data_IF_534972831104
#
_entry.id   IF_534972831104
#
_cell.length_a   1.000
_cell.length_b   1.000
_cell.length_c   1.000
_cell.angle_alpha   90.00
_cell.angle_beta   90.00
_cell.angle_gamma   90.00
#
_symmetry.space_group_name_H-M   'P 1'
#
loop_
_entity.id
_entity.type
_entity.pdbx_description
1 polymer ?
#
# COMPACT_ATOMS: atom_id res chain seq x y z
N UNK A 1 -16.34 -15.26 -10.57
CA UNK A 1 -14.74 -14.70 -10.17
C UNK A 1 -15.19 -13.10 -9.51
N UNK A 2 -14.72 -12.92 -8.26
CA UNK A 2 -14.93 -11.36 -7.54
C UNK A 2 -14.15 -10.68 -7.96
N UNK A 3 -13.90 -9.32 -8.05
CA UNK A 3 -13.38 -8.23 -8.32
C UNK A 3 -12.73 -7.90 -6.88
N UNK A 4 -11.56 -8.23 -6.88
CA UNK A 4 -10.17 -7.90 -5.46
C UNK A 4 -9.61 -6.30 -5.49
N UNK A 5 -9.34 -5.63 -6.59
CA UNK A 5 -8.81 -4.84 -6.56
C UNK A 5 -8.99 -3.59 -5.55
N UNK A 6 -10.18 -3.33 -5.30
CA UNK A 6 -9.80 -2.51 -4.36
C UNK A 6 -9.57 -2.87 -2.75
N UNK A 7 -10.08 -3.88 -2.53
CA UNK A 7 -9.62 -4.50 -1.58
C UNK A 7 -7.90 -5.21 -1.14
N UNK A 8 -7.17 -5.62 -2.30
CA UNK A 8 -6.11 -5.45 -2.34
C UNK A 8 -5.43 -4.29 -2.75
N UNK A 9 -5.51 -2.74 -2.64
CA UNK A 9 -4.98 -1.75 -3.01
C UNK A 9 -5.55 -1.23 -1.30
N UNK A 10 -6.95 -1.54 -1.11
CA UNK A 10 -7.08 -1.06 0.45
C UNK A 10 -5.96 -1.89 1.80
N UNK A 11 -5.37 -3.43 1.72
CA UNK A 11 -4.61 -4.03 2.10
C UNK A 11 -3.53 -3.50 2.22
N UNK A 12 -2.94 -2.58 1.23
CA UNK A 12 -1.51 -2.27 0.84
C UNK A 12 -1.21 -0.99 1.85
N UNK A 13 -2.44 -0.36 1.05
CA UNK A 13 -2.32 1.35 1.62
C UNK A 13 -2.58 1.21 3.15
N UNK A 14 -3.34 0.26 4.26
CA UNK A 14 -3.72 0.09 5.59
C UNK A 14 -2.07 -0.53 6.24
N UNK A 15 -1.17 -0.45 5.91
CA UNK A 15 0.47 -0.51 6.18
C UNK A 15 1.07 0.96 6.47
N UNK A 16 0.78 1.77 5.46
CA UNK A 16 1.12 3.32 5.43
C UNK A 16 0.78 4.18 6.60
N UNK A 17 -0.59 3.64 6.19
CA UNK A 17 -1.62 5.08 7.71
C UNK A 17 -0.92 5.05 8.73
N UNK A 18 0.13 4.14 9.49
CA UNK A 18 0.47 4.54 10.70
C UNK A 18 1.97 5.26 10.55
N UNK A 19 2.37 5.19 9.66
CA UNK A 19 4.29 5.97 9.30
C UNK A 19 4.25 7.46 9.80
N UNK A 20 5.14 8.10 9.71
CA UNK A 20 5.30 9.59 9.92
C UNK A 20 4.70 10.41 8.84
N UNK A 21 5.07 10.15 7.48
CA UNK A 21 4.50 10.90 6.60
C UNK A 21 3.36 9.77 6.07
N UNK A 22 1.99 9.48 5.94
CA UNK A 22 1.58 8.31 5.07
C UNK A 22 0.96 9.22 3.42
N UNK A 23 1.00 9.48 3.61
CA UNK A 23 0.31 10.54 1.86
C UNK A 23 1.42 10.87 0.74
N UNK A 24 3.07 10.80 1.58
CA UNK A 24 3.56 10.41 0.29
C UNK A 24 3.32 8.70 0.22
N UNK A 25 3.88 8.23 1.04
CA UNK A 25 3.95 6.59 0.40
C UNK A 25 2.98 6.12 -0.16
N UNK A 26 1.61 6.61 0.19
CA UNK A 26 0.57 6.17 -0.77
C UNK A 26 0.55 6.56 -1.89
N UNK A 27 0.77 7.57 -2.11
CA UNK A 27 1.03 8.55 -3.40
C UNK A 27 2.27 7.67 -4.40
N UNK A 28 3.07 7.51 -3.50
CA UNK A 28 4.40 6.16 -4.36
C UNK A 28 3.95 5.11 -4.50
N UNK A 29 3.43 4.36 -3.93
CA UNK A 29 2.77 3.07 -3.39
C UNK A 29 1.26 2.54 -4.80
N UNK A 30 0.28 4.43 -4.87
CA UNK A 30 -0.56 3.95 -5.98
C UNK A 30 -0.20 4.53 -7.05
N UNK A 31 0.91 5.07 -7.42
CA UNK A 31 1.58 5.33 -8.78
C UNK A 31 1.65 4.17 -8.99
N UNK A 32 2.67 3.08 -8.72
CA UNK A 32 3.07 2.05 -9.57
C UNK A 32 1.99 1.12 -9.37
N UNK A 33 0.84 1.07 -8.83
CA UNK A 33 -0.30 -0.12 -8.72
C UNK A 33 -1.06 0.74 -9.99
N UNK A 34 -1.30 2.00 -10.04
CA UNK A 34 -2.18 2.64 -11.37
C UNK A 34 -1.87 2.04 -12.49
N UNK A 35 -0.94 1.88 -13.01
CA UNK A 35 -0.35 1.22 -14.42
C UNK A 35 -0.29 0.42 -14.73
N UNK A 36 -1.25 -0.87 -14.03
CA UNK A 36 -1.82 -1.91 -15.06
C UNK A 36 -3.28 -1.88 -13.96
N UNK A 37 -3.65 -1.32 -12.89
CA UNK A 37 -5.17 -1.68 -12.43
C UNK A 37 -5.88 0.23 -12.54
N UNK A 38 -7.46 0.22 -12.63
CA UNK A 38 -7.68 1.71 -13.03
C UNK A 38 -9.16 0.82 -11.57
N UNK A 39 -9.39 2.29 -10.76
CA UNK A 39 -10.52 2.33 -10.12
C UNK A 39 -11.58 3.09 -10.84
N UNK A 40 -12.52 3.13 -10.36
CA UNK A 40 -13.77 4.29 -10.90
C UNK A 40 -13.80 4.94 -9.56
N UNK A 41 -14.47 6.25 -9.61
CA UNK A 41 -14.53 7.19 -8.70
C UNK A 41 -15.18 6.65 -7.79
N UNK A 42 -16.17 5.79 -7.55
CA UNK A 42 -17.31 5.00 -7.08
C UNK A 42 -15.78 4.11 -6.14
N UNK A 43 -15.38 2.97 -6.53
CA UNK A 43 -14.14 2.59 -6.12
C UNK A 43 -13.54 3.11 -5.18
N UNK A 44 -13.28 4.27 -5.75
CA UNK A 44 -11.87 4.94 -4.95
C UNK A 44 -12.56 5.83 -3.99
N UNK A 45 -13.76 6.26 -3.68
CA UNK A 45 -14.62 7.06 -2.68
C UNK A 45 -14.52 6.01 -1.58
N UNK A 46 -14.73 4.28 -1.48
CA UNK A 46 -14.93 3.51 -0.47
C UNK A 46 -13.46 3.45 0.04
N UNK A 47 -12.26 3.65 -0.51
CA UNK A 47 -10.90 2.83 -0.14
C UNK A 47 -10.32 3.39 1.18
N UNK A 48 -11.36 4.30 1.75
CA UNK A 48 -10.83 4.71 3.17
C UNK A 48 -11.16 3.67 4.26
N UNK A 49 -12.91 3.41 3.73
CA UNK A 49 -13.46 2.79 4.41
C UNK A 49 -12.98 1.03 4.24
N UNK A 50 -12.53 0.91 3.30
CA UNK A 50 -11.66 -0.23 3.08
C UNK A 50 -10.60 -0.51 3.79
N UNK A 51 -9.63 0.39 4.02
CA UNK A 51 -8.63 0.17 4.69
C UNK A 51 -8.99 0.26 6.20
N UNK A 52 -9.94 1.02 6.74
CA UNK A 52 -10.39 0.25 8.05
C UNK A 52 -11.26 -0.65 8.11
N UNK A 53 -11.58 -1.23 7.17
CA UNK A 53 -12.03 -2.53 7.38
C UNK A 53 -11.12 -3.55 7.40
N UNK A 54 -9.87 -3.20 6.89
CA UNK A 54 -8.73 -4.56 7.19
C UNK A 54 -7.73 -3.99 8.36
N UNK A 55 -8.16 -2.74 8.92
CA UNK A 55 -7.33 -2.63 10.24
C UNK A 55 -8.28 -3.42 11.25
N UNK A 56 -9.83 -3.32 11.55
CA UNK A 56 -10.70 -3.80 12.25
C UNK A 56 -10.59 -5.79 11.84
N UNK A 57 -10.12 -5.87 10.52
CA UNK A 57 -10.25 -7.56 9.95
C UNK A 57 -8.70 -7.51 11.02
N UNK A 58 -8.06 -7.41 11.46
CA UNK A 58 -6.55 -7.62 12.14
C UNK A 58 -7.24 -7.73 13.27
N UNK A 59 -7.61 -6.43 14.20
CA UNK A 59 -8.19 -6.64 15.85
C UNK A 59 -9.26 -7.99 16.00
N UNK A 60 -10.19 -8.14 14.95
CA UNK A 60 -10.82 -9.12 15.34
C UNK A 60 -10.27 -10.58 15.34
N UNK A 61 -9.31 -10.57 14.48
CA UNK A 61 -8.69 -11.85 14.03
C UNK A 61 -7.19 -11.97 15.42
N UNK A 62 -7.17 -11.01 16.13
CA UNK A 62 -5.80 -11.52 17.06
C UNK A 62 -7.30 -11.32 18.68
N UNK A 63 -8.04 -10.89 18.58
CA UNK A 63 -9.18 -10.91 19.49
C UNK A 63 -9.17 -12.69 19.54
N UNK A 64 -10.00 -13.12 18.41
CA UNK A 64 -10.18 -14.66 18.56
C UNK A 64 -9.44 -15.57 18.34
N UNK A 65 -7.98 -14.74 18.06
CA UNK A 65 -6.73 -15.62 18.72
C UNK A 65 -6.63 -16.31 20.04
N UNK A 66 -7.07 -14.81 21.08
CA UNK A 66 -6.88 -14.30 22.26
C UNK A 66 -8.15 -15.37 22.78
N UNK A 67 -9.03 -14.83 22.15
CA UNK A 67 -10.49 -15.82 23.22
C UNK A 67 -10.40 -17.67 23.01
N UNK A 68 -9.33 -17.89 21.83
CA UNK A 68 -9.40 -19.35 21.47
C UNK A 68 -8.17 -20.09 22.25
N UNK A 69 -7.33 -19.03 22.91
CA UNK A 69 -6.35 -19.49 23.90
C UNK A 69 -5.29 -19.89 23.03
N UNK A 70 -4.96 -19.53 21.61
CA UNK A 70 -3.75 -19.31 20.77
C UNK A 70 -2.72 -18.17 20.82
N UNK A 71 -3.05 -17.62 21.65
CA UNK A 71 -2.81 -16.22 21.22
C UNK A 71 -2.53 -15.38 23.21
N UNK A 72 -1.89 -14.50 23.71
CA UNK A 72 -2.11 -13.52 25.36
C UNK A 72 -3.19 -12.43 24.86
N UNK A 73 -3.60 -11.89 25.63
CA UNK A 73 -4.43 -10.83 25.49
C UNK A 73 -3.36 -9.76 25.28
N UNK A 74 -2.06 -9.45 25.93
CA UNK A 74 -1.11 -8.99 25.99
C UNK A 74 -1.08 -8.23 24.47
N UNK A 75 -1.00 -9.45 23.61
CA UNK A 75 -0.56 -9.38 22.11
C UNK A 75 -1.14 -8.17 21.67
N UNK A 76 -2.83 -8.15 22.05
CA UNK A 76 -3.42 -6.79 21.70
C UNK A 76 -3.69 -5.66 22.27
N UNK A 77 -3.43 -5.60 23.33
CA UNK A 77 -3.48 -4.29 24.65
C UNK A 77 -2.14 -3.80 23.91
N UNK A 78 -1.04 -4.00 23.73
CA UNK A 78 0.08 -3.71 23.25
C UNK A 78 -0.05 -2.78 21.52
N UNK A 79 -1.10 -3.13 20.76
CA UNK A 79 -1.61 -3.02 19.08
C UNK A 79 -2.91 -2.03 19.06
N UNK A 80 -3.36 -2.27 20.19
CA UNK A 80 -5.18 -1.57 20.04
C UNK A 80 -4.55 0.12 20.03
N UNK A 81 -3.72 0.96 20.65
CA UNK A 81 -3.44 2.15 20.11
C UNK A 81 -3.21 2.50 19.10
N UNK A 82 -2.28 0.92 18.56
CA UNK A 82 -1.81 1.68 16.98
C UNK A 82 -3.11 1.65 16.06
N UNK A 83 -3.23 0.49 16.05
CA UNK A 83 -5.14 0.54 15.34
C UNK A 83 -6.19 1.77 15.75
N UNK A 84 -6.52 1.82 17.03
CA UNK A 84 -6.91 3.53 17.28
C UNK A 84 -6.31 4.45 16.36
N UNK A 85 -4.84 4.71 16.43
CA UNK A 85 -4.48 5.66 16.16
C UNK A 85 -4.54 5.48 14.99
N UNK A 86 -4.06 4.67 13.93
CA UNK A 86 -4.67 4.67 12.21
C UNK A 86 -5.94 4.71 11.86
N UNK A 87 -6.82 4.05 12.66
CA UNK A 87 -8.32 4.66 12.38
C UNK A 87 -8.92 6.08 12.55
N UNK A 88 -8.10 6.46 13.35
CA UNK A 88 -8.83 8.06 13.66
C UNK A 88 -7.87 9.20 12.64
N UNK A 89 -7.01 8.23 12.03
CA UNK A 89 -5.96 9.27 10.78
C UNK A 89 -6.54 8.75 9.82
N UNK A 90 -7.35 8.15 9.52
CA UNK A 90 -7.51 6.90 7.81
C UNK A 90 -9.07 8.45 7.74
N UNK A 91 -10.12 8.23 9.46
CA UNK A 91 -10.93 9.62 9.37
C UNK A 91 -10.57 10.46 8.80
N UNK A 92 -10.01 11.19 9.55
CA UNK A 92 -9.68 12.63 9.42
C UNK A 92 -8.94 13.09 8.29
N UNK A 93 -8.38 12.29 7.34
CA UNK A 93 -8.16 12.36 6.17
C UNK A 93 -8.48 11.78 4.80
N UNK A 94 -9.64 11.29 5.13
CA UNK A 94 -10.34 10.53 4.04
C UNK A 94 -10.16 10.83 2.62
N UNK A 95 -10.64 12.44 2.27
CA UNK A 95 -10.39 13.47 1.46
C UNK A 95 -9.41 13.53 0.27
N UNK A 96 -8.06 13.95 1.73
CA UNK A 96 -6.77 13.38 0.97
C UNK A 96 -6.33 12.18 0.85
N UNK A 97 -6.86 10.96 0.98
CA UNK A 97 -6.39 9.73 0.70
C UNK A 97 -7.23 9.89 -0.94
N UNK A 98 -8.11 9.80 -0.73
CA UNK A 98 -9.42 9.83 -1.98
C UNK A 98 -8.64 10.68 -3.19
N UNK A 99 -8.08 11.62 -2.74
CA UNK A 99 -7.68 13.19 -3.74
C UNK A 99 -6.64 12.25 -4.20
N UNK A 100 -5.26 11.80 -2.94
CA UNK A 100 -4.09 11.08 -3.68
C UNK A 100 -4.25 10.40 -4.68
N UNK A 101 -5.66 9.30 -4.42
CA UNK A 101 -5.36 8.25 -5.81
C UNK A 101 -6.27 8.77 -7.07
N UNK A 102 -6.66 9.35 -6.61
CA UNK A 102 -7.64 10.11 -8.22
C UNK A 102 -6.42 10.56 -8.95
N UNK A 103 -5.62 11.38 -8.24
CA UNK A 103 -4.15 12.26 -8.92
C UNK A 103 -3.82 10.97 -9.97
N UNK A 104 -3.65 9.70 -9.85
CA UNK A 104 -2.69 8.91 -10.08
C UNK A 104 -4.01 7.83 -11.01
N UNK A 105 -4.94 7.69 -10.92
CA UNK A 105 -5.72 6.98 -11.79
C UNK A 105 -6.14 7.49 -12.99
N UNK A 106 -6.75 8.73 -12.72
CA UNK A 106 -6.94 8.97 -14.11
C UNK A 106 -5.72 9.90 -14.83
N UNK A 107 -4.89 10.44 -14.19
CA UNK A 107 -3.61 10.62 -14.85
C UNK A 107 -2.94 9.58 -15.71
N UNK A 108 -3.57 9.80 -17.22
CA UNK A 108 -2.59 8.89 -18.18
C UNK A 108 -0.95 9.10 -18.20
N UNK A 109 -0.23 8.01 -17.35
CA UNK A 109 0.79 8.52 -17.68
C UNK A 109 1.40 7.32 -19.07
N UNK A 110 2.41 8.27 -19.59
CA UNK A 110 3.10 7.53 -20.60
C UNK A 110 3.86 6.17 -20.39
N UNK A 111 2.95 5.28 -20.87
CA UNK A 111 3.61 4.34 -20.97
C UNK A 111 5.18 3.91 -20.79
N UNK A 112 5.86 3.90 -19.86
CA UNK A 112 7.34 3.87 -20.02
C UNK A 112 7.70 3.51 -21.39
N UNK A 113 8.00 3.81 -22.62
CA UNK A 113 8.13 3.71 -24.05
C UNK A 113 9.51 2.60 -23.71
N UNK A 114 9.53 1.37 -23.69
CA UNK A 114 10.43 0.25 -23.83
C UNK A 114 11.59 0.83 -24.02
N UNK A 115 12.64 1.56 -23.13
CA UNK A 115 14.31 1.95 -22.84
C UNK A 115 14.59 0.64 -22.84
N UNK A 116 15.36 -0.10 -23.48
CA UNK A 116 16.41 -1.38 -23.41
C UNK A 116 17.16 -1.05 -21.66
N UNK A 117 17.08 -1.37 -20.62
CA UNK A 117 18.11 -1.71 -20.06
C UNK A 117 19.34 -2.25 -20.51
N UNK A 118 19.92 -1.40 -21.63
CA UNK A 118 21.34 -2.28 -21.99
C UNK A 118 22.06 -2.27 -20.78
N UNK A 119 22.30 -3.65 -20.93
CA UNK A 119 23.38 -4.62 -20.12
C UNK A 119 24.80 -3.82 -20.32
N UNK A 120 25.26 -3.57 -19.51
CA UNK A 120 26.76 -3.26 -19.37
C UNK A 120 27.59 -4.60 -20.25
N UNK A 121 27.80 -4.18 -21.74
CA UNK A 121 28.53 -4.73 -22.58
C UNK A 121 29.43 -5.38 -21.83
N UNK A 122 29.91 -7.11 -21.88
CA UNK A 122 31.20 -7.53 -20.71
C UNK A 122 32.08 -7.62 -22.25
N UNK A 123 33.14 -6.36 -22.55
CA UNK A 123 34.32 -6.70 -23.78
C UNK A 123 35.03 -5.48 -22.99
N UNK A 124 36.32 -6.28 -22.51
CA UNK A 124 37.04 -5.02 -21.72
C UNK A 124 38.97 -5.96 -20.92
N UNK A 125 38.47 -7.31 -20.87
CA UNK A 125 39.39 -8.00 -20.71
C UNK A 125 40.77 -8.12 -22.10
N UNK A 126 41.82 -6.78 -21.71
CA UNK A 126 42.65 -6.95 -22.67
C UNK A 126 44.15 -6.42 -22.41
N UNK A 127 44.83 -7.41 -20.95
CA UNK A 127 46.26 -7.13 -21.29
C UNK A 127 46.70 -5.61 -20.74
N UNK A 128 47.14 -5.88 -19.75
CA UNK A 128 48.53 -5.47 -19.37
C UNK A 128 49.66 -6.41 -18.53
N UNK A 129 50.31 -6.42 -19.29
CA UNK A 129 52.14 -6.95 -19.33
C UNK A 129 53.22 -6.18 -19.14
N UNK A 130 53.99 -5.99 -18.42
CA UNK A 130 55.31 -5.41 -18.15
C UNK A 130 55.43 -4.04 -17.95
N UNK A 131 56.17 -3.89 -16.61
CA UNK A 131 57.08 -3.40 -16.43
C UNK A 131 58.15 -3.28 -15.05
#
# INVERSE_FOLDING_TARGET
MHDWRCMELAVALSKYVSEDEPLPLIEEFVSGYAVKHKLTDTEIEILPDLINLRIFSNVIYFTGRAHAGEDSIESLTSRAAAYAKRVRWVNANKDAIVESIKRFMHTSYPTPSGGMMQQPSEEGAVSVVAA
#
